data_IF_074706157987
#
_entry.id   IF_074706157987
#
_cell.length_a   1.000
_cell.length_b   1.000
_cell.length_c   1.000
_cell.angle_alpha   90.00
_cell.angle_beta   90.00
_cell.angle_gamma   90.00
#
_symmetry.space_group_name_H-M   'P 1'
#
loop_
_entity.id
_entity.type
_entity.pdbx_description
1 polymer ?
#
# COMPACT_ATOMS: atom_id res chain seq x y z
N UNK A 1 9.68 -10.32 -15.53
CA UNK A 1 9.13 -8.74 -14.93
C UNK A 1 10.02 -7.43 -14.31
N UNK A 2 10.23 -6.76 -14.08
CA UNK A 2 11.00 -6.18 -13.55
C UNK A 2 9.80 -4.76 -12.59
N UNK A 3 10.30 -5.47 -11.40
CA UNK A 3 9.42 -4.06 -10.85
C UNK A 3 10.13 -3.06 -9.92
N UNK A 4 9.69 -2.11 -9.54
CA UNK A 4 9.88 -1.23 -9.07
C UNK A 4 9.31 -0.70 -7.63
N UNK A 5 9.64 -0.83 -6.46
CA UNK A 5 8.68 -0.51 -5.96
C UNK A 5 9.35 0.92 -4.61
N UNK A 6 8.41 1.71 -4.40
CA UNK A 6 8.46 3.16 -3.70
C UNK A 6 7.61 3.12 -2.62
N UNK A 7 7.90 3.97 -1.40
CA UNK A 7 6.47 4.19 -0.39
C UNK A 7 7.17 5.51 0.13
N UNK A 8 6.32 5.86 1.05
CA UNK A 8 6.58 7.42 1.78
C UNK A 8 6.83 8.67 1.39
N UNK A 9 6.63 8.71 0.24
CA UNK A 9 6.97 10.00 -0.53
C UNK A 9 5.99 11.31 -0.17
N UNK A 10 5.01 11.27 0.90
CA UNK A 10 4.72 12.69 1.35
C UNK A 10 4.07 13.74 0.47
N UNK A 11 4.19 13.58 -0.98
CA UNK A 11 4.12 15.05 -1.68
C UNK A 11 5.15 15.27 -2.38
N UNK A 12 6.06 14.12 -2.37
CA UNK A 12 7.37 14.35 -3.01
C UNK A 12 7.68 13.61 -4.37
N UNK A 13 6.77 13.10 -4.35
CA UNK A 13 6.90 11.91 -5.51
C UNK A 13 7.78 12.33 -7.03
N UNK A 14 7.35 13.95 -6.99
CA UNK A 14 8.07 14.69 -8.61
C UNK A 14 9.55 14.85 -8.42
N UNK A 15 10.38 14.82 -7.10
CA UNK A 15 11.54 14.81 -6.91
C UNK A 15 12.01 13.31 -7.01
N UNK A 16 11.40 12.55 -7.92
CA UNK A 16 11.75 10.98 -7.88
C UNK A 16 12.41 10.60 -9.37
N UNK A 17 13.34 10.42 -9.40
CA UNK A 17 13.93 9.92 -11.12
C UNK A 17 13.67 7.75 -10.75
N UNK A 18 12.71 7.72 -11.15
CA UNK A 18 12.12 6.16 -11.07
C UNK A 18 13.37 5.41 -12.11
N UNK A 19 13.99 4.30 -11.96
CA UNK A 19 14.68 3.15 -12.79
C UNK A 19 14.54 2.51 -14.10
N UNK A 20 12.79 2.87 -14.27
CA UNK A 20 11.68 2.05 -15.20
C UNK A 20 11.67 0.52 -14.86
N UNK A 21 10.61 -0.42 -15.57
CA UNK A 21 10.72 -1.63 -15.46
C UNK A 21 8.90 -1.25 -16.00
N UNK A 22 8.55 -2.91 -15.58
CA UNK A 22 7.52 -2.85 -16.32
C UNK A 22 6.07 -2.88 -15.07
N UNK A 23 5.92 -3.21 -13.89
CA UNK A 23 5.50 -2.61 -12.77
C UNK A 23 6.07 -1.65 -11.86
N UNK A 24 5.50 -0.88 -11.71
CA UNK A 24 5.76 0.31 -10.46
C UNK A 24 4.45 0.21 -9.41
N UNK A 25 5.35 -0.44 -8.25
CA UNK A 25 4.54 -0.39 -7.07
C UNK A 25 5.00 0.73 -6.07
N UNK A 26 3.80 1.49 -5.22
CA UNK A 26 3.85 2.26 -4.03
C UNK A 26 3.16 2.06 -3.58
N UNK A 27 3.47 1.54 -1.81
CA UNK A 27 3.55 1.00 -0.81
C UNK A 27 3.00 1.68 0.15
N UNK A 28 2.31 2.85 -0.08
CA UNK A 28 1.27 4.02 0.72
C UNK A 28 2.21 5.39 1.22
N UNK A 29 1.47 5.97 1.66
CA UNK A 29 1.88 6.96 2.69
C UNK A 29 2.48 8.43 1.40
N UNK A 30 1.39 8.40 -0.05
CA UNK A 30 1.42 9.07 -0.34
C UNK A 30 1.26 10.51 -0.68
N UNK A 31 0.71 11.17 0.25
CA UNK A 31 0.12 12.29 1.00
C UNK A 31 0.73 12.74 2.36
N UNK A 32 1.02 13.83 2.42
CA UNK A 32 1.99 14.57 3.70
C UNK A 32 0.74 14.44 5.06
N UNK A 33 -0.31 15.23 4.49
CA UNK A 33 -1.26 15.43 5.36
C UNK A 33 -2.67 14.59 4.81
N UNK A 34 -3.11 13.67 3.96
CA UNK A 34 -4.15 13.27 3.29
C UNK A 34 -4.94 13.88 2.99
N UNK A 35 -5.14 15.07 2.29
CA UNK A 35 -5.90 15.83 1.38
C UNK A 35 -6.39 15.58 0.21
N UNK A 36 -7.35 15.75 -0.38
CA UNK A 36 -7.97 15.48 -1.56
C UNK A 36 -7.40 16.27 -3.06
N UNK A 37 -6.43 17.28 -2.46
CA UNK A 37 -5.40 17.66 -3.40
C UNK A 37 -4.35 17.03 -3.86
N UNK A 38 -3.69 16.64 -2.75
CA UNK A 38 -2.36 15.93 -2.49
C UNK A 38 -2.44 14.92 -3.18
N UNK A 39 -3.93 14.23 -2.93
CA UNK A 39 -4.51 12.25 -3.41
C UNK A 39 -4.23 12.72 -5.07
N UNK A 40 -4.89 13.82 -5.27
CA UNK A 40 -5.49 13.59 -6.80
C UNK A 40 -3.59 13.76 -7.50
N UNK A 41 -3.30 15.11 -7.29
CA UNK A 41 -1.57 15.37 -7.59
C UNK A 41 -1.12 14.13 -7.86
N UNK A 42 -0.62 13.41 -6.59
CA UNK A 42 -0.40 11.66 -6.76
C UNK A 42 -1.08 11.23 -7.63
N UNK A 43 -2.00 10.67 -8.11
CA UNK A 43 -2.56 9.64 -8.76
C UNK A 43 -2.26 10.01 -10.71
N UNK A 44 -2.37 11.61 -10.18
CA UNK A 44 -2.13 12.56 -11.89
C UNK A 44 -0.95 12.29 -12.05
N UNK A 45 0.78 12.37 -11.27
CA UNK A 45 1.69 11.95 -11.04
C UNK A 45 2.37 10.55 -11.65
N UNK A 46 1.42 9.19 -10.66
CA UNK A 46 1.78 8.20 -10.64
C UNK A 46 1.18 7.16 -11.87
N UNK A 47 -0.01 8.11 -12.44
CA UNK A 47 -0.24 7.75 -13.82
C UNK A 47 0.01 8.04 -14.96
N UNK A 48 1.40 8.87 -15.42
CA UNK A 48 1.80 9.40 -15.60
C UNK A 48 3.33 8.53 -15.87
N UNK A 49 3.59 8.16 -15.31
CA UNK A 49 4.99 7.29 -14.75
C UNK A 49 5.02 5.93 -16.01
N UNK A 50 6.26 5.77 -16.64
CA UNK A 50 6.18 5.12 -17.81
C UNK A 50 6.77 3.65 -17.34
N UNK A 51 5.39 3.38 -16.65
CA UNK A 51 5.51 1.57 -16.69
C UNK A 51 3.98 0.98 -16.91
N UNK A 52 4.06 -0.22 -17.78
CA UNK A 52 3.22 -0.74 -18.12
C UNK A 52 2.00 -0.84 -17.60
N UNK A 53 2.14 -1.41 -15.73
CA UNK A 53 1.34 -1.55 -14.79
C UNK A 53 1.87 -0.60 -13.46
N UNK A 54 0.92 -0.22 -12.93
CA UNK A 54 1.20 0.64 -11.93
C UNK A 54 -0.15 0.07 -10.49
N UNK A 55 0.97 -0.14 -9.61
CA UNK A 55 -0.07 -0.37 -8.49
C UNK A 55 0.53 0.63 -7.15
N UNK A 56 -0.24 0.74 -6.54
CA UNK A 56 -0.86 1.30 -5.32
C UNK A 56 -1.57 0.72 -3.91
N UNK A 57 -0.93 1.10 -3.02
CA UNK A 57 -1.87 1.30 -1.61
C UNK A 57 -1.39 2.74 -1.27
N UNK A 58 -2.51 2.81 -0.15
CA UNK A 58 -2.68 4.05 0.79
C UNK A 58 -1.75 3.44 2.15
N UNK A 59 -1.15 3.97 2.94
CA UNK A 59 -0.73 4.14 3.71
C UNK A 59 -1.59 5.01 5.41
N UNK A 60 -0.64 5.03 6.05
CA UNK A 60 -1.41 5.65 7.76
C UNK A 60 -1.72 7.22 7.44
N UNK A 61 -1.12 7.89 6.12
CA UNK A 61 -1.26 9.58 6.27
C UNK A 61 -2.37 9.99 4.91
N UNK A 62 -3.07 8.62 4.20
CA UNK A 62 -3.55 8.76 3.58
C UNK A 62 -4.89 8.95 3.67
N UNK A 63 -5.97 10.17 4.45
CA UNK A 63 -7.33 10.07 4.64
C UNK A 63 -7.89 10.29 3.88
N UNK A 64 -7.63 10.83 3.10
CA UNK A 64 -8.33 10.74 1.71
C UNK A 64 -8.93 9.86 1.06
N UNK A 65 -7.89 8.57 0.76
CA UNK A 65 -8.59 7.17 0.34
C UNK A 65 -9.21 6.04 1.61
N UNK A 66 -9.16 6.40 2.80
CA UNK A 66 -9.96 6.15 3.77
C UNK A 66 -11.47 6.84 3.97
N UNK A 67 -11.29 8.30 3.51
CA UNK A 67 -12.97 8.37 3.69
C UNK A 67 -13.05 7.95 2.35
N UNK A 68 -12.84 7.87 1.44
CA UNK A 68 -13.72 8.16 0.13
C UNK A 68 -13.87 6.47 -0.20
N UNK A 69 -14.80 5.88 -1.15
CA UNK A 69 -15.39 5.30 -1.50
C UNK A 69 -14.44 4.75 -2.86
N UNK A 70 -14.09 2.82 -2.49
CA UNK A 70 -12.87 2.46 -3.19
C UNK A 70 -13.58 2.69 -4.70
N UNK A 71 -15.15 2.73 -5.27
CA UNK A 71 -15.59 3.36 -6.52
C UNK A 71 -14.99 4.27 -6.61
N UNK A 72 -15.09 5.51 -6.20
CA UNK A 72 -14.46 6.79 -6.67
C UNK A 72 -13.58 6.62 -7.07
N UNK A 73 -12.84 6.00 -5.94
CA UNK A 73 -11.17 6.30 -6.24
C UNK A 73 -10.71 5.52 -7.56
N UNK A 74 -11.46 4.60 -8.06
CA UNK A 74 -10.96 3.48 -9.01
C UNK A 74 -11.89 4.41 -10.24
N UNK A 75 -12.64 5.05 -10.36
CA UNK A 75 -12.78 6.07 -11.33
C UNK A 75 -12.00 7.19 -12.06
N UNK A 76 -11.11 7.46 -10.90
CA UNK A 76 -9.91 8.37 -11.46
C UNK A 76 -8.81 7.79 -11.78
N UNK A 77 -9.27 6.50 -11.90
CA UNK A 77 -7.64 5.53 -12.30
C UNK A 77 -8.05 5.38 -13.87
N UNK A 78 -6.58 5.42 -14.96
CA UNK A 78 -6.80 4.57 -15.88
C UNK A 78 -6.53 3.13 -16.34
N UNK A 79 -6.52 2.73 -16.63
CA UNK A 79 -6.96 1.14 -17.07
C UNK A 79 -5.37 0.56 -16.23
N UNK A 80 -4.37 1.39 -16.49
CA UNK A 80 -3.09 0.53 -16.42
C UNK A 80 -2.71 1.07 -14.93
N UNK A 81 -3.29 1.77 -14.07
CA UNK A 81 -3.00 2.13 -12.60
C UNK A 81 -4.34 1.31 -11.68
N UNK A 82 -3.88 0.54 -10.61
CA UNK A 82 -4.33 -0.65 -9.51
C UNK A 82 -4.47 0.22 -8.54
N UNK A 83 -5.49 0.71 -7.90
CA UNK A 83 -5.65 0.77 -6.45
C UNK A 83 -6.04 -0.23 -5.77
N UNK A 84 -5.14 -1.07 -4.80
CA UNK A 84 -5.31 -2.18 -4.07
C UNK A 84 -5.60 -1.45 -2.47
N UNK A 85 -7.40 -2.12 -1.96
CA UNK A 85 -7.71 -1.75 -0.21
C UNK A 85 -8.75 -3.32 -0.18
N UNK A 86 -7.28 -4.07 0.48
CA UNK A 86 -7.58 -5.22 0.75
C UNK A 86 -8.25 -6.08 -0.38
N UNK A 87 -7.78 -6.24 -1.48
CA UNK A 87 -7.99 -6.55 -2.60
C UNK A 87 -6.36 -6.90 -3.30
N UNK A 88 -6.76 -7.98 -4.65
CA UNK A 88 -5.61 -8.43 -4.89
C UNK A 88 -5.85 -8.13 -7.00
N UNK A 89 -5.00 -8.36 -7.64
CA UNK A 89 -4.90 -8.38 -8.99
C UNK A 89 -4.00 -9.55 -9.52
N UNK A 90 -4.48 -10.16 -10.47
CA UNK A 90 -2.96 -11.04 -11.68
C UNK A 90 -2.94 -10.30 -12.73
N UNK A 91 -1.18 -10.04 -12.77
CA UNK A 91 -0.34 -9.51 -13.65
C UNK A 91 0.26 -10.47 -14.35
N UNK A 92 -0.07 -10.63 -15.61
CA UNK A 92 1.18 -11.84 -16.53
C UNK A 92 1.22 -12.89 -15.68
N UNK A 93 -0.20 -13.70 -14.82
CA UNK A 93 -0.13 -14.78 -14.04
C UNK A 93 0.63 -14.77 -12.92
N UNK A 94 1.05 -13.45 -12.30
CA UNK A 94 1.51 -12.90 -10.80
C UNK A 94 0.38 -12.00 -10.32
N UNK A 95 0.22 -12.96 -8.88
CA UNK A 95 -0.90 -12.49 -8.23
C UNK A 95 0.06 -11.84 -7.16
N UNK A 96 -1.06 -10.05 -7.61
CA UNK A 96 -0.52 -8.88 -6.16
C UNK A 96 -2.01 -8.65 -5.27
N UNK A 97 -1.24 -9.25 -4.33
CA UNK A 97 -2.28 -8.56 -3.10
C UNK A 97 -1.74 -7.15 -2.42
N UNK A 98 -2.90 -6.09 -2.10
CA UNK A 98 -2.92 -4.96 -1.00
C UNK A 98 -3.54 -4.63 -0.31
N UNK A 99 -3.03 -4.20 0.71
CA UNK A 99 -3.54 -3.69 2.58
C UNK A 99 -3.17 -2.79 2.86
N UNK A 100 -3.77 -1.67 2.79
CA UNK A 100 -3.16 -0.04 3.77
C UNK A 100 -3.19 -0.27 4.95
N UNK A 101 -3.88 -1.21 5.42
CA UNK A 101 -3.82 -1.47 7.07
C UNK A 101 -2.82 -1.26 7.85
N UNK A 102 -2.83 -1.10 9.10
CA UNK A 102 -1.89 -1.13 10.08
C UNK A 102 -2.22 -0.98 11.45
N UNK A 103 -1.16 -1.61 12.47
CA UNK A 103 -1.35 -1.22 13.43
C UNK A 103 -2.00 0.14 14.08
N UNK A 104 -2.84 0.06 15.02
CA UNK A 104 -2.89 1.32 15.64
C UNK A 104 -1.70 2.41 16.46
N UNK A 105 -1.94 3.62 15.99
CA UNK A 105 -0.74 4.08 15.88
C UNK A 105 -1.47 5.99 16.01
N UNK A 106 -1.47 6.67 16.82
CA UNK A 106 -1.49 7.96 16.63
C UNK A 106 -2.71 8.38 15.76
N UNK A 107 -4.23 7.50 16.10
CA UNK A 107 -5.43 7.70 15.02
C UNK A 107 -5.37 8.03 13.74
N UNK A 108 -4.46 7.51 13.09
CA UNK A 108 -3.85 7.77 11.67
C UNK A 108 -5.03 7.39 11.00
N UNK A 109 -4.82 7.21 9.41
CA UNK A 109 -5.47 6.31 8.35
C UNK A 109 -5.31 4.77 8.45
N UNK A 110 -6.30 4.40 7.99
CA UNK A 110 -6.51 2.33 7.91
C UNK A 110 -6.37 1.95 9.20
N UNK A 111 -5.80 2.79 10.27
CA UNK A 111 -5.34 1.66 11.80
C UNK A 111 -6.10 0.63 12.56
N UNK A 112 -5.58 -0.29 12.72
CA UNK A 112 -6.83 -1.36 13.18
C UNK A 112 -5.87 -1.72 14.69
N UNK A 113 -6.69 -1.92 15.58
CA UNK A 113 -6.40 -2.78 16.64
C UNK A 113 -6.00 -4.01 16.66
N UNK A 114 -4.41 -4.09 17.36
CA UNK A 114 -4.03 -5.46 17.15
C UNK A 114 -4.35 -6.80 17.61
N UNK A 115 -4.54 -8.03 17.12
CA UNK A 115 -5.16 -8.89 17.71
C UNK A 115 -6.21 -9.12 16.35
N UNK A 116 -7.44 -9.89 16.84
CA UNK A 116 -8.47 -10.39 16.21
C UNK A 116 -9.40 -8.99 15.12
N UNK A 117 -9.02 -7.67 15.71
CA UNK A 117 -9.32 -6.91 14.56
C UNK A 117 -8.54 -6.51 13.27
N UNK A 118 -7.65 -6.30 13.65
CA UNK A 118 -6.27 -6.44 12.20
C UNK A 118 -6.05 -7.85 11.65
N UNK A 119 -6.70 -8.71 12.58
CA UNK A 119 -6.79 -10.39 11.81
C UNK A 119 -7.25 -10.54 10.60
N UNK A 120 -8.88 -10.17 10.89
CA UNK A 120 -9.88 -10.00 9.79
C UNK A 120 -9.47 -9.18 8.17
N UNK A 121 -8.23 -8.33 8.29
CA UNK A 121 -7.81 -8.41 6.97
C UNK A 121 -6.80 -9.10 6.87
N UNK A 122 -5.60 -9.58 7.63
CA UNK A 122 -4.87 -10.42 7.00
C UNK A 122 -5.45 -12.11 6.38
N UNK A 123 -6.78 -12.25 7.31
CA UNK A 123 -7.30 -13.55 6.84
C UNK A 123 -8.03 -13.52 5.46
N UNK A 124 -8.23 -12.01 4.67
CA UNK A 124 -8.52 -11.73 3.74
C UNK A 124 -7.57 -12.36 2.20
N UNK A 125 -6.04 -12.37 2.89
CA UNK A 125 -4.94 -12.65 1.56
C UNK A 125 -5.04 -14.03 1.18
N UNK A 126 -5.16 -14.11 -0.07
CA UNK A 126 -5.43 -15.57 -0.70
C UNK A 126 -3.81 -16.24 -0.37
N UNK A 127 -4.04 -17.98 -0.13
CA UNK A 127 -2.58 -18.51 -0.33
C UNK A 127 -1.86 -18.25 -1.30
N UNK A 128 -2.57 -18.05 -2.53
CA UNK A 128 -2.04 -18.33 -3.83
C UNK A 128 -1.13 -16.59 -4.14
N UNK A 129 -1.42 -15.56 -3.70
CA UNK A 129 -0.19 -14.08 -3.28
C UNK A 129 1.19 -14.99 -3.82
N UNK A 130 1.49 -13.88 -5.11
CA UNK A 130 2.70 -14.43 -5.17
C UNK A 130 3.90 -12.84 -4.85
N UNK A 131 2.89 -11.71 -4.69
CA UNK A 131 3.39 -10.53 -4.30
C UNK A 131 2.47 -9.83 -3.08
N UNK A 132 2.74 -9.78 -1.95
CA UNK A 132 2.23 -9.08 -1.20
C UNK A 132 2.30 -7.90 -0.66
N UNK A 133 1.97 -6.49 -0.82
CA UNK A 133 1.63 -4.67 -0.37
C UNK A 133 1.20 -4.99 0.15
N UNK A 134 2.26 -4.21 1.53
CA UNK A 134 1.75 -3.58 2.52
C UNK A 134 2.16 -2.94 3.29
N UNK A 135 1.67 -1.47 3.91
CA UNK A 135 2.12 -0.24 4.35
C UNK A 135 3.33 -0.26 5.72
N UNK A 136 2.58 -1.12 6.77
CA UNK A 136 3.55 -1.38 7.58
C UNK A 136 3.85 -3.07 7.89
N UNK A 137 5.16 -2.95 8.12
CA UNK A 137 6.24 -4.45 7.80
C UNK A 137 5.60 -5.46 8.83
N UNK A 138 5.41 -7.16 8.69
CA UNK A 138 5.89 -7.92 9.85
C UNK A 138 6.50 -7.93 10.75
N UNK A 139 6.14 -8.55 11.90
CA UNK A 139 6.99 -8.29 12.98
C UNK A 139 8.01 -8.71 12.92
N UNK A 140 9.09 -8.39 13.54
CA UNK A 140 10.48 -8.82 13.73
C UNK A 140 11.09 -8.71 12.19
N UNK A 141 10.76 -8.46 10.83
CA UNK A 141 11.39 -8.31 9.78
C UNK A 141 11.27 -6.65 9.69
N UNK A 142 12.22 -5.95 9.49
CA UNK A 142 12.60 -4.81 9.19
C UNK A 142 11.37 -4.02 9.93
N UNK A 143 11.42 -3.88 11.14
CA UNK A 143 10.57 -2.93 11.68
C UNK A 143 10.94 -2.06 12.84
N UNK A 144 12.01 -2.29 12.82
CA UNK A 144 13.08 -1.58 13.96
C UNK A 144 12.48 0.01 13.73
N UNK A 145 12.17 0.81 14.82
CA UNK A 145 11.68 2.04 15.16
C UNK A 145 13.19 2.33 15.44
N UNK A 146 13.19 4.15 15.26
CA UNK A 146 14.55 4.86 15.95
C UNK A 146 14.69 4.84 17.39
N UNK A 147 13.99 4.50 17.70
CA UNK A 147 13.91 3.78 19.64
C UNK A 147 13.86 2.52 19.87
N UNK A 148 14.53 1.87 18.96
CA UNK A 148 14.62 0.45 19.14
C UNK A 148 14.11 -0.53 19.41
N UNK A 149 12.17 0.04 19.09
CA UNK A 149 11.19 -0.73 19.47
C UNK A 149 10.45 -1.44 17.75
N UNK A 150 10.22 -2.95 18.18
CA UNK A 150 9.33 -3.57 16.92
C UNK A 150 8.51 -2.72 17.16
N UNK A 151 7.50 -2.32 15.50
CA UNK A 151 6.60 -2.08 15.52
C UNK A 151 5.90 -2.49 14.38
N UNK A 152 5.75 -3.60 13.90
CA UNK A 152 5.06 -4.25 13.07
C UNK A 152 4.25 -5.02 13.65
N UNK A 153 3.69 -6.12 12.82
CA UNK A 153 2.44 -6.64 12.86
C UNK A 153 2.82 -8.39 13.09
N UNK A 154 2.34 -9.05 14.71
CA UNK A 154 2.44 -10.44 14.69
C UNK A 154 1.50 -11.15 13.85
N UNK A 155 0.37 -10.49 13.92
CA UNK A 155 -0.87 -11.30 12.97
C UNK A 155 -0.36 -11.20 11.31
N UNK A 156 0.30 -10.37 10.62
CA UNK A 156 0.61 -10.38 9.64
C UNK A 156 1.69 -11.37 9.51
N UNK A 157 2.63 -11.30 10.23
CA UNK A 157 3.53 -12.36 10.42
C UNK A 157 3.30 -13.68 10.32
N UNK A 158 2.34 -14.30 11.15
CA UNK A 158 1.63 -15.43 11.18
C UNK A 158 0.93 -15.57 9.62
N UNK A 159 0.09 -14.46 9.29
CA UNK A 159 -0.44 -14.65 7.75
C UNK A 159 0.69 -15.42 6.88
N UNK A 160 1.85 -14.76 6.67
CA UNK A 160 2.88 -14.81 5.54
C UNK A 160 3.34 -16.17 5.74
N UNK A 161 3.81 -16.32 6.60
CA UNK A 161 4.14 -17.94 7.27
C UNK A 161 3.18 -19.02 7.15
N UNK A 162 1.43 -18.51 7.07
CA UNK A 162 0.66 -19.57 6.45
C UNK A 162 0.56 -19.32 5.01
N UNK A 163 1.03 -18.41 4.02
CA UNK A 163 0.67 -18.26 2.81
C UNK A 163 2.06 -18.72 1.64
#
# INVERSE_FOLDING_TARGET
>A
MKITAISDTHGLHHQLQLPGGDVLIHSGDVCNRGTAHEALDFINWFSNQKYDYKIFIAGNRDFYFENEQNTTIKSLLPESVFYLNDSGIAIEGISFWGSPITPEFHNMAFNRKRGVDIAKHWDLIPHNTNVLITHGPPYGILDRTFQNLNAGCTNLLTKIEET
#
